data_IF_827979296601
#
_entry.id   IF_827979296601
#
_cell.length_a   1.000
_cell.length_b   1.000
_cell.length_c   1.000
_cell.angle_alpha   90.00
_cell.angle_beta   90.00
_cell.angle_gamma   90.00
#
_symmetry.space_group_name_H-M   'P 1'
#
loop_
_entity.id
_entity.type
_entity.pdbx_description
1 polymer ?
#
# COMPACT_ATOMS: atom_id res chain seq x y z
N UNK A 1 5.04 4.64 17.56
CA UNK A 1 3.87 4.29 15.85
C UNK A 1 3.23 3.00 15.88
N UNK A 2 1.34 3.16 16.15
CA UNK A 2 0.66 2.33 16.37
C UNK A 2 0.88 1.13 15.24
N UNK A 3 1.19 0.11 15.12
CA UNK A 3 1.04 -0.55 13.45
C UNK A 3 -0.14 -0.66 12.87
N UNK A 4 -1.46 -0.98 13.68
CA UNK A 4 -2.47 -1.20 13.17
C UNK A 4 -3.50 0.48 12.74
N UNK A 5 -2.77 1.72 12.75
CA UNK A 5 -3.68 2.87 12.59
C UNK A 5 -3.16 2.73 10.58
N UNK A 6 -2.05 2.80 10.32
CA UNK A 6 -1.51 2.65 8.93
C UNK A 6 -2.39 1.61 7.70
N UNK A 7 -2.26 0.99 8.37
CA UNK A 7 -3.40 -0.62 7.90
C UNK A 7 -5.01 0.07 7.29
N UNK A 8 -5.19 0.88 8.60
CA UNK A 8 -6.81 1.25 8.16
C UNK A 8 -6.56 2.34 7.18
N UNK A 9 -5.86 3.02 6.71
CA UNK A 9 -5.54 4.12 6.13
C UNK A 9 -5.41 3.68 4.70
N UNK A 10 -4.57 2.43 4.64
CA UNK A 10 -4.15 1.92 3.13
C UNK A 10 -5.62 1.00 2.86
N UNK A 11 -6.33 0.59 3.87
CA UNK A 11 -7.83 -0.54 3.25
C UNK A 11 -8.72 0.61 2.81
N UNK A 12 -8.85 2.15 3.49
CA UNK A 12 -9.72 2.55 3.37
C UNK A 12 -9.60 3.52 2.17
N UNK A 13 -8.49 3.80 1.86
CA UNK A 13 -8.25 4.81 0.25
C UNK A 13 -8.61 3.74 -0.93
N UNK A 14 -8.14 2.24 -0.58
CA UNK A 14 -8.21 0.96 -1.71
C UNK A 14 -9.90 0.64 -1.96
N UNK A 15 -10.50 1.00 -0.53
CA UNK A 15 -11.92 1.06 -1.06
C UNK A 15 -12.68 1.89 -1.25
N UNK A 16 -11.89 2.83 -1.66
CA UNK A 16 -12.64 4.77 -1.81
C UNK A 16 -12.70 4.33 -3.33
N UNK A 17 -10.91 3.84 -3.97
CA UNK A 17 -10.54 3.84 -5.26
C UNK A 17 -11.56 3.06 -6.02
N UNK A 18 -11.92 1.70 -5.03
CA UNK A 18 -13.01 0.46 -5.37
C UNK A 18 -14.14 1.08 -6.04
N UNK A 19 -14.85 2.13 -4.81
CA UNK A 19 -15.94 3.17 -4.91
C UNK A 19 -16.27 4.33 -6.05
N UNK A 20 -14.83 4.77 -6.44
CA UNK A 20 -14.77 5.61 -7.56
C UNK A 20 -14.23 4.91 -9.17
N UNK A 21 -14.27 3.84 -9.01
CA UNK A 21 -13.62 3.50 -10.07
C UNK A 21 -14.78 4.20 -11.48
N UNK A 22 -13.82 4.19 -12.68
CA UNK A 22 -12.57 4.32 -12.82
C UNK A 22 -11.70 5.44 -12.23
N UNK A 23 -10.75 5.88 -11.01
CA UNK A 23 -10.14 6.46 -10.75
C UNK A 23 -8.58 6.18 -10.90
N UNK A 24 -7.64 6.83 -11.00
CA UNK A 24 -6.58 6.78 -10.78
C UNK A 24 -5.62 7.53 -9.50
N UNK A 25 -4.88 6.38 -8.96
CA UNK A 25 -4.09 6.89 -7.85
C UNK A 25 -2.90 7.08 -7.37
N UNK A 26 -2.07 8.21 -7.55
CA UNK A 26 -0.87 8.72 -7.30
C UNK A 26 -0.04 8.09 -5.98
N UNK A 27 0.74 7.59 -5.87
CA UNK A 27 1.81 7.79 -5.45
C UNK A 27 3.19 8.19 -5.39
N UNK A 28 3.70 9.21 -4.40
CA UNK A 28 4.94 9.81 -4.72
C UNK A 28 6.13 9.20 -3.61
N UNK A 29 7.29 9.13 -4.45
CA UNK A 29 8.01 8.22 -3.00
C UNK A 29 7.67 7.14 -2.62
N UNK A 30 7.01 6.05 -3.26
CA UNK A 30 7.07 4.77 -2.56
C UNK A 30 7.92 3.87 -2.04
N UNK A 31 9.26 4.12 -3.01
CA UNK A 31 10.53 3.76 -2.43
C UNK A 31 10.79 3.82 -1.05
N UNK A 32 10.35 5.01 -0.08
CA UNK A 32 10.30 5.65 0.99
C UNK A 32 9.59 4.34 2.07
N UNK A 33 8.44 4.08 1.20
CA UNK A 33 7.62 2.97 1.66
C UNK A 33 8.29 1.48 1.45
N UNK A 34 8.61 1.16 0.58
CA UNK A 34 9.62 0.16 -0.01
C UNK A 34 11.17 -0.11 0.07
N UNK A 35 11.62 0.24 0.83
CA UNK A 35 13.44 0.89 1.40
C UNK A 35 13.77 -0.33 1.31
N UNK A 36 15.08 -0.24 0.83
CA UNK A 36 15.90 -1.87 0.97
C UNK A 36 15.98 -2.89 2.22
N UNK A 37 15.63 -4.12 1.60
CA UNK A 37 15.11 -4.70 2.29
C UNK A 37 16.50 -5.77 3.13
N UNK A 38 17.45 -4.65 4.06
CA UNK A 38 18.84 -4.63 4.24
C UNK A 38 18.24 -6.01 5.58
N UNK A 39 19.26 -6.86 5.20
CA UNK A 39 19.03 -8.28 6.18
C UNK A 39 19.72 -7.48 7.60
N UNK A 40 20.12 -6.66 7.63
CA UNK A 40 20.85 -6.41 9.25
C UNK A 40 20.02 -6.09 9.99
N UNK A 41 19.88 -6.31 11.17
CA UNK A 41 19.60 -5.93 12.29
C UNK A 41 18.89 -4.94 12.92
N UNK A 42 17.55 -5.05 13.57
CA UNK A 42 16.59 -3.54 14.44
C UNK A 42 15.53 -3.37 14.17
N UNK A 43 14.98 -3.53 15.50
CA UNK A 43 13.18 -4.80 15.80
C UNK A 43 12.37 -3.27 15.62
N UNK A 44 12.62 -2.44 13.62
CA UNK A 44 11.77 -1.20 13.77
C UNK A 44 11.06 -2.37 12.43
N UNK A 45 12.14 -3.12 11.50
CA UNK A 45 12.00 -3.65 10.02
C UNK A 45 10.47 -4.71 10.32
N UNK A 46 10.24 -4.98 11.15
CA UNK A 46 9.49 -6.35 10.96
C UNK A 46 7.58 -5.34 11.21
N UNK A 47 7.87 -4.64 11.48
CA UNK A 47 6.19 -3.73 11.41
C UNK A 47 5.98 -2.66 10.02
N UNK A 48 7.35 -2.37 9.03
CA UNK A 48 7.47 -1.67 7.65
C UNK A 48 7.19 -3.20 7.06
N UNK A 49 7.14 -4.34 7.05
CA UNK A 49 7.47 -5.30 6.06
C UNK A 49 5.62 -5.65 6.22
N UNK A 50 5.61 -5.65 7.23
CA UNK A 50 3.61 -6.20 8.06
C UNK A 50 2.85 -5.09 6.42
N UNK A 51 3.18 -3.70 6.59
CA UNK A 51 2.73 -2.64 6.52
C UNK A 51 2.74 -3.09 4.76
N UNK A 52 4.17 -3.49 4.41
CA UNK A 52 4.19 -3.37 3.10
C UNK A 52 3.38 -4.53 2.45
N UNK A 53 3.37 -5.85 3.15
CA UNK A 53 2.70 -6.77 2.99
C UNK A 53 1.22 -6.70 2.99
N UNK A 54 0.68 -6.05 4.03
CA UNK A 54 -0.63 -5.36 3.70
C UNK A 54 -1.37 -4.44 2.37
N UNK A 55 -0.28 -3.65 2.34
CA UNK A 55 -0.51 -2.38 0.69
C UNK A 55 -0.61 -3.65 -0.12
N UNK A 56 0.67 -4.63 -0.13
CA UNK A 56 0.22 -5.33 -1.46
C UNK A 56 -0.80 -6.15 -1.71
N UNK A 57 -1.61 -6.95 -0.76
CA UNK A 57 -2.59 -7.69 -0.87
C UNK A 57 -4.33 -6.36 -1.12
N UNK A 58 -4.12 -5.38 -0.49
CA UNK A 58 -5.32 -4.64 -0.52
C UNK A 58 -4.63 -3.82 -1.97
N UNK A 59 -3.94 -4.11 -3.24
CA UNK A 59 -3.37 -3.43 -4.48
C UNK A 59 -3.60 -4.81 -5.30
N UNK A 60 -3.49 -5.65 -4.83
CA UNK A 60 -4.57 -6.77 -5.74
C UNK A 60 -6.00 -7.50 -5.41
N UNK A 61 -6.33 -6.75 -4.91
CA UNK A 61 -7.87 -6.85 -4.38
C UNK A 61 -8.51 -5.55 -5.57
N UNK A 62 -7.81 -4.54 -5.88
CA UNK A 62 -7.96 -3.71 -6.43
C UNK A 62 -8.61 -4.05 -7.98
N UNK A 63 -7.67 -5.22 -8.47
CA UNK A 63 -6.99 -5.28 -10.13
C UNK A 63 -8.03 -6.30 -10.45
N UNK A 64 -8.25 -6.96 -9.19
CA UNK A 64 -9.65 -8.38 -9.42
C UNK A 64 -10.67 -7.75 -9.76
N UNK A 65 -11.21 -7.03 -9.57
CA UNK A 65 -13.07 -6.28 -9.65
C UNK A 65 -12.85 -5.98 -11.62
N UNK A 66 -14.24 -5.80 -11.89
CA UNK A 66 -14.55 -5.08 -12.67
C UNK A 66 -14.57 -4.25 -14.02
N UNK A 67 -14.10 -3.14 -12.49
CA UNK A 67 -14.04 -1.67 -12.47
C UNK A 67 -12.71 -0.81 -11.98
N UNK A 68 -11.97 -1.38 -13.00
CA UNK A 68 -10.77 -1.11 -12.53
C UNK A 68 -9.94 0.01 -12.21
N UNK A 69 -9.91 0.55 -10.86
CA UNK A 69 -9.07 1.27 -10.54
C UNK A 69 -7.53 1.05 -10.75
N UNK A 70 -6.45 2.21 -11.59
CA UNK A 70 -5.91 2.28 -12.21
C UNK A 70 -4.67 2.87 -11.01
N UNK A 71 -3.17 2.18 -10.43
CA UNK A 71 -2.45 2.56 -9.50
C UNK A 71 -1.25 3.13 -10.32
N UNK A 72 -1.08 4.27 -10.16
CA UNK A 72 0.12 4.84 -10.80
C UNK A 72 1.34 5.09 -9.84
N UNK A 73 2.50 4.78 -9.78
CA UNK A 73 3.60 5.07 -9.05
C UNK A 73 4.66 6.14 -9.40
N UNK A 74 4.54 7.27 -8.97
CA UNK A 74 5.75 8.02 -9.57
C UNK A 74 7.32 7.78 -8.63
N UNK A 75 8.14 7.54 -8.83
CA UNK A 75 9.33 7.93 -8.44
C UNK A 75 9.80 9.34 -8.58
#
# INVERSE_FOLDING_TARGET
MWAGESDKYTNAVFKLTNRLAPCVVFMDEVDALFGERTSGGGGGTDVRRAMITEFMQAMDGLNSGKDKGVVRCHQ
#
